data_IF_280129806007
#
_entry.id   IF_280129806007
#
_cell.length_a   1.000
_cell.length_b   1.000
_cell.length_c   1.000
_cell.angle_alpha   90.00
_cell.angle_beta   90.00
_cell.angle_gamma   90.00
#
_symmetry.space_group_name_H-M   'P 1'
#
loop_
_entity.id
_entity.type
_entity.pdbx_description
1 polymer ?
#
# COMPACT_ATOMS: atom_id res chain seq x y z
N UNK A 1 35.18 12.18 7.46
CA UNK A 1 35.85 11.01 6.98
C UNK A 1 36.74 10.05 7.65
N UNK A 2 36.77 8.66 7.47
CA UNK A 2 37.82 7.51 8.83
C UNK A 2 39.13 8.82 8.75
N UNK A 3 39.65 9.24 7.98
CA UNK A 3 41.16 10.03 8.61
C UNK A 3 40.82 11.36 9.63
N UNK A 4 39.62 11.73 10.25
CA UNK A 4 39.54 12.62 11.11
C UNK A 4 39.50 13.59 10.55
N UNK A 5 39.41 14.11 8.91
CA UNK A 5 39.21 15.53 8.53
C UNK A 5 37.36 15.86 8.86
N UNK A 6 37.81 16.63 9.03
CA UNK A 6 36.18 17.94 8.97
C UNK A 6 35.94 18.22 7.10
N UNK A 7 35.08 17.84 6.64
CA UNK A 7 34.91 18.40 4.84
C UNK A 7 33.17 18.82 5.22
N UNK A 8 33.46 20.41 4.76
CA UNK A 8 31.93 21.13 4.12
C UNK A 8 31.34 20.37 2.66
N UNK A 9 30.39 20.10 2.95
CA UNK A 9 30.00 19.89 1.28
C UNK A 9 28.26 20.61 1.66
N UNK A 10 27.94 21.31 0.19
CA UNK A 10 26.86 21.95 -0.03
C UNK A 10 25.59 20.61 -0.72
N UNK A 11 24.84 20.70 -0.21
CA UNK A 11 23.96 19.59 -0.79
C UNK A 11 22.48 20.21 -1.27
N UNK A 12 22.14 20.53 -2.26
CA UNK A 12 21.04 20.42 -2.64
C UNK A 12 19.96 20.04 -2.39
N UNK A 13 18.85 19.87 -1.51
CA UNK A 13 17.79 19.32 -1.10
C UNK A 13 16.71 19.37 -2.83
N UNK A 14 16.43 17.85 -3.13
CA UNK A 14 15.80 17.57 -4.32
C UNK A 14 14.63 16.06 -3.57
N UNK A 15 13.05 16.80 -4.47
CA UNK A 15 12.18 15.45 -4.07
C UNK A 15 12.80 14.37 -4.68
N UNK A 16 12.86 13.72 -4.34
CA UNK A 16 13.39 12.06 -4.92
C UNK A 16 11.65 11.16 -4.76
N UNK A 17 11.24 10.85 -5.49
CA UNK A 17 10.52 9.81 -5.82
C UNK A 17 10.89 8.51 -6.09
N UNK A 18 10.80 7.64 -4.55
CA UNK A 18 11.60 6.31 -4.70
C UNK A 18 10.68 5.46 -5.22
N UNK A 19 10.99 4.13 -6.03
CA UNK A 19 10.56 3.07 -6.05
C UNK A 19 9.41 2.59 -5.28
N UNK A 20 7.86 2.22 -5.23
CA UNK A 20 7.26 2.08 -4.01
C UNK A 20 6.61 0.82 -4.45
N UNK A 21 6.25 0.33 -5.75
CA UNK A 21 6.12 -1.01 -6.27
C UNK A 21 6.83 -1.32 -7.22
N UNK A 22 7.35 -3.15 -7.52
CA UNK A 22 7.76 -3.59 -8.50
C UNK A 22 6.75 -4.70 -8.75
N UNK A 23 7.03 -5.12 -10.10
CA UNK A 23 6.39 -6.19 -10.74
C UNK A 23 7.55 -7.56 -11.72
N UNK A 24 6.98 -8.62 -11.12
CA UNK A 24 7.47 -9.27 -12.17
C UNK A 24 6.66 -10.69 -12.23
N UNK A 25 6.12 -11.54 -13.65
CA UNK A 25 5.83 -12.41 -14.14
C UNK A 25 6.95 -13.71 -13.54
N UNK A 26 5.95 -14.92 -13.05
CA UNK A 26 6.49 -15.62 -12.65
C UNK A 26 6.55 -16.82 -13.76
N UNK A 27 7.13 -18.30 -13.20
CA UNK A 27 7.38 -18.81 -14.70
C UNK A 27 6.10 -19.70 -14.72
N UNK A 28 5.40 -19.79 -13.86
CA UNK A 28 3.69 -20.38 -13.72
C UNK A 28 2.55 -19.30 -14.19
N UNK A 29 2.84 -18.48 -14.67
CA UNK A 29 1.92 -17.12 -14.93
C UNK A 29 1.66 -16.69 -14.08
N UNK A 30 2.00 -16.57 -13.20
CA UNK A 30 1.78 -15.73 -11.67
C UNK A 30 2.47 -14.48 -11.39
N UNK A 31 1.34 -13.66 -11.72
CA UNK A 31 1.90 -11.99 -11.57
C UNK A 31 2.71 -11.54 -10.11
N UNK A 32 3.79 -11.49 -9.54
CA UNK A 32 3.73 -11.21 -8.64
C UNK A 32 4.16 -9.54 -8.41
N UNK A 33 3.29 -8.69 -7.44
CA UNK A 33 3.41 -7.73 -7.29
C UNK A 33 4.06 -7.13 -5.85
N UNK A 34 5.03 -6.95 -5.76
CA UNK A 34 5.58 -6.00 -4.74
C UNK A 34 5.53 -4.55 -4.10
N UNK A 35 4.85 -4.55 -3.45
CA UNK A 35 4.49 -3.41 -2.98
C UNK A 35 5.18 -2.96 -1.09
N UNK A 36 5.84 -1.64 -1.51
CA UNK A 36 6.99 -1.59 -0.69
C UNK A 36 6.57 -0.34 0.19
N UNK A 37 5.48 0.32 0.00
CA UNK A 37 4.65 1.01 1.01
C UNK A 37 3.16 1.54 0.15
N UNK A 38 2.77 2.26 1.01
CA UNK A 38 1.84 2.96 0.37
C UNK A 38 1.87 4.79 -0.12
N UNK A 39 2.82 5.36 0.19
CA UNK A 39 3.26 6.54 -0.39
C UNK A 39 3.00 6.78 -1.50
N UNK A 40 2.99 8.22 -1.80
CA UNK A 40 2.35 9.24 -2.92
C UNK A 40 2.98 8.47 -4.46
N UNK A 41 2.10 7.87 -5.33
CA UNK A 41 2.25 7.86 -6.81
C UNK A 41 2.58 6.01 -6.51
N UNK A 42 1.99 5.25 -5.30
CA UNK A 42 2.32 4.10 -5.63
C UNK A 42 0.67 3.27 -5.98
N UNK A 43 -0.36 4.16 -6.25
CA UNK A 43 -1.49 3.83 -6.63
C UNK A 43 -1.41 3.51 -8.62
N UNK A 44 -0.69 4.77 -8.88
CA UNK A 44 -0.22 4.28 -10.17
C UNK A 44 0.83 3.23 -10.62
N UNK A 45 1.84 3.07 -9.65
CA UNK A 45 2.97 1.65 -10.21
C UNK A 45 2.13 0.49 -10.04
N UNK A 46 1.40 0.26 -9.03
CA UNK A 46 0.64 -0.83 -8.94
C UNK A 46 -0.56 -1.08 -10.13
N UNK A 47 -0.86 0.08 -10.00
CA UNK A 47 -2.23 -0.41 -12.01
C UNK A 47 -1.51 -0.22 -12.76
N UNK A 48 -0.13 0.36 -13.09
CA UNK A 48 0.80 -0.38 -14.38
C UNK A 48 1.04 -1.40 -14.66
N UNK A 49 1.70 -1.95 -12.80
CA UNK A 49 2.12 -3.39 -13.10
C UNK A 49 1.29 -4.59 -12.66
N UNK A 50 -0.27 -4.31 -12.35
CA UNK A 50 -1.18 -5.39 -12.84
C UNK A 50 -1.37 -5.17 -14.32
N UNK A 51 -1.84 -4.42 -14.93
CA UNK A 51 -2.10 -4.23 -16.20
C UNK A 51 -1.12 -4.68 -17.46
N UNK A 52 0.41 -4.87 -17.09
CA UNK A 52 1.59 -5.10 -17.95
C UNK A 52 1.08 -6.99 -17.47
N UNK A 53 1.31 -7.36 -16.44
CA UNK A 53 0.80 -8.19 -16.06
C UNK A 53 -0.38 -9.07 -16.68
N UNK A 54 -1.48 -8.61 -16.58
CA UNK A 54 -2.39 -8.96 -17.59
C UNK A 54 -2.10 -9.20 -19.25
N UNK A 55 -1.26 -8.32 -19.78
CA UNK A 55 -1.11 -8.07 -20.89
C UNK A 55 -0.56 -8.94 -21.64
N UNK A 56 1.07 -9.74 -20.09
CA UNK A 56 1.89 -11.21 -20.74
C UNK A 56 1.10 -12.02 -20.09
N UNK A 57 -0.06 -12.44 -20.02
CA UNK A 57 -1.10 -13.62 -19.68
C UNK A 57 -1.18 -14.12 -18.32
N UNK A 58 -1.29 -13.32 -16.89
CA UNK A 58 -1.05 -13.18 -16.15
C UNK A 58 -2.20 -14.23 -15.72
N UNK A 59 -2.57 -15.75 -15.16
CA UNK A 59 -3.25 -16.51 -14.49
C UNK A 59 -3.89 -16.15 -13.03
N UNK A 60 -2.97 -15.38 -12.40
CA UNK A 60 -3.40 -15.07 -11.12
C UNK A 60 -2.37 -14.01 -10.82
N UNK A 61 -2.53 -13.59 -9.49
CA UNK A 61 -2.19 -12.05 -8.68
C UNK A 61 -1.34 -12.59 -7.75
N UNK A 62 -0.14 -12.07 -6.97
CA UNK A 62 0.22 -12.19 -5.79
C UNK A 62 0.75 -10.93 -5.35
N UNK A 63 0.26 -10.34 -3.92
CA UNK A 63 0.71 -9.08 -3.28
C UNK A 63 1.63 -9.47 -2.53
N UNK A 64 3.10 -9.26 -2.40
CA UNK A 64 3.79 -9.13 -1.67
C UNK A 64 4.04 -8.02 -0.41
N UNK A 65 3.55 -8.04 0.64
CA UNK A 65 3.31 -6.27 1.48
C UNK A 65 4.16 -7.22 2.54
N UNK A 66 5.20 -8.02 2.52
CA UNK A 66 6.10 -8.26 3.48
C UNK A 66 7.42 -7.33 3.99
N UNK A 67 7.04 -6.17 4.74
CA UNK A 67 8.06 -5.10 4.88
C UNK A 67 7.43 -4.42 4.84
N UNK A 68 5.99 -4.23 4.29
CA UNK A 68 5.14 -2.94 4.17
C UNK A 68 5.05 -2.07 5.23
N UNK A 69 5.38 -1.00 5.40
CA UNK A 69 4.76 -0.16 6.91
C UNK A 69 3.41 0.24 6.47
N UNK A 70 3.17 0.17 5.88
CA UNK A 70 1.42 1.07 5.06
C UNK A 70 1.80 2.35 4.32
N UNK A 71 0.79 3.29 4.55
CA UNK A 71 0.87 4.83 3.89
C UNK A 71 -0.11 5.83 3.99
N UNK A 72 -0.52 6.08 2.73
CA UNK A 72 -1.92 7.07 2.75
C UNK A 72 -2.94 5.84 2.24
N UNK A 73 -3.73 6.43 3.37
CA UNK A 73 -5.62 5.71 2.88
C UNK A 73 -5.68 5.93 1.47
N UNK A 74 -5.88 7.54 0.50
CA UNK A 74 -5.87 7.30 -0.44
C UNK A 74 -5.17 6.73 -1.71
N UNK A 75 -3.49 6.31 -1.23
CA UNK A 75 -3.23 5.09 -2.16
C UNK A 75 -3.50 3.87 -1.95
N UNK A 76 -4.07 3.86 -0.80
CA UNK A 76 -4.61 2.24 -0.47
C UNK A 76 -6.07 1.85 -1.08
N UNK A 77 -7.19 2.91 -1.22
CA UNK A 77 -8.34 3.10 -1.11
C UNK A 77 -8.12 2.95 -3.09
N UNK A 78 -7.66 4.00 -3.70
CA UNK A 78 -7.12 3.51 -5.34
C UNK A 78 -6.98 2.03 -5.97
N UNK A 79 -5.88 1.60 -5.28
CA UNK A 79 -5.58 0.58 -5.42
C UNK A 79 -6.40 -0.74 -5.15
N UNK A 80 -7.19 -0.52 -4.12
CA UNK A 80 -8.58 -1.21 -3.67
C UNK A 80 -9.52 -1.08 -4.77
N UNK A 81 -10.11 -0.32 -5.53
CA UNK A 81 -10.70 -0.07 -6.51
C UNK A 81 -10.88 -0.53 -7.46
N UNK A 82 -9.47 -0.58 -8.18
CA UNK A 82 -8.82 -1.32 -9.22
C UNK A 82 -9.30 -3.29 -9.08
N UNK A 83 -9.16 -3.51 -7.97
CA UNK A 83 -8.44 -4.77 -7.83
C UNK A 83 -10.05 -5.35 -7.25
N UNK A 84 -11.29 -5.05 -6.56
CA UNK A 84 -12.42 -4.98 -5.63
C UNK A 84 -13.52 -5.01 -7.15
N UNK A 85 -14.39 -6.03 -6.52
CA UNK A 85 -15.90 -5.43 -7.36
C UNK A 85 -16.67 -4.50 -6.40
N UNK A 86 -18.10 -4.06 -6.80
CA UNK A 86 -18.43 -3.05 -6.23
C UNK A 86 -19.20 -3.03 -5.18
N UNK A 87 -18.37 -2.24 -4.24
CA UNK A 87 -18.82 -1.87 -2.66
C UNK A 87 -17.91 -1.16 -1.58
N UNK A 88 -18.24 -1.14 -0.46
CA UNK A 88 -17.42 -0.48 0.62
C UNK A 88 -15.83 -1.17 0.59
N UNK A 89 -14.65 -0.13 0.26
CA UNK A 89 -13.67 -0.80 0.52
C UNK A 89 -12.73 -0.38 1.97
N UNK A 90 -13.32 0.92 2.40
CA UNK A 90 -12.48 1.19 3.42
C UNK A 90 -13.99 2.11 4.23
N UNK A 91 -13.93 2.18 5.59
CA UNK A 91 -14.70 3.05 6.75
C UNK A 91 -13.52 3.82 7.42
N UNK A 92 -13.39 4.88 7.31
CA UNK A 92 -12.73 5.52 8.21
C UNK A 92 -13.98 6.57 9.57
N UNK A 93 -13.82 6.05 10.78
CA UNK A 93 -14.66 6.72 11.59
C UNK A 93 -13.63 7.39 13.29
N UNK A 94 -13.79 8.77 13.11
CA UNK A 94 -13.41 9.64 13.78
C UNK A 94 -14.05 9.62 15.45
N UNK A 95 -13.32 9.89 16.63
CA UNK A 95 -14.28 9.83 17.69
C UNK A 95 -14.92 10.55 18.04
N UNK A 96 -15.49 12.00 17.48
CA UNK A 96 -16.75 12.09 17.43
C UNK A 96 -18.01 11.64 16.39
N UNK A 97 -17.40 10.44 15.81
CA UNK A 97 -18.40 9.62 15.14
C UNK A 97 -18.63 9.99 13.92
N UNK A 98 -18.27 11.22 12.85
CA UNK A 98 -17.92 11.22 11.76
C UNK A 98 -17.67 10.02 10.86
N UNK A 99 -18.04 9.46 9.67
CA UNK A 99 -17.74 8.67 9.10
C UNK A 99 -17.55 8.88 7.82
N UNK A 100 -16.51 8.41 7.19
CA UNK A 100 -16.40 8.61 5.80
C UNK A 100 -15.78 7.01 5.17
N UNK A 101 -16.58 6.85 3.98
CA UNK A 101 -17.06 5.56 3.55
C UNK A 101 -16.28 5.78 1.85
N UNK A 102 -15.11 5.03 1.77
CA UNK A 102 -14.22 4.76 0.41
C UNK A 102 -15.03 3.54 -0.31
N UNK A 103 -15.37 3.97 -1.46
CA UNK A 103 -16.04 2.82 -2.14
C UNK A 103 -15.33 2.36 -3.61
N UNK A 104 -15.23 0.91 -3.95
CA UNK A 104 -14.81 0.45 -5.58
C UNK A 104 -15.94 0.42 -6.43
N UNK A 105 -15.60 0.78 -7.80
CA UNK A 105 -16.79 0.50 -8.62
C UNK A 105 -17.02 -0.60 -9.51
N UNK A 106 -17.36 -1.18 -10.21
CA UNK A 106 -18.09 -2.46 -10.78
C UNK A 106 -16.54 -3.06 -11.86
N UNK A 107 -15.71 -2.04 -11.76
CA UNK A 107 -14.98 -2.39 -13.12
C UNK A 107 -13.71 -2.64 -11.47
N UNK A 108 -13.36 -3.97 -12.25
CA UNK A 108 -12.09 -5.29 -11.05
C UNK A 108 -11.67 -6.02 -12.32
N UNK A 109 -10.52 -6.49 -11.35
CA UNK A 109 -9.59 -7.54 -12.16
C UNK A 109 -10.27 -8.46 -11.73
N UNK A 110 -10.41 -9.43 -12.24
CA UNK A 110 -11.08 -10.96 -12.30
C UNK A 110 -10.21 -11.56 -12.59
N UNK A 111 -8.91 -11.98 -11.71
CA UNK A 111 -7.82 -12.79 -11.42
C UNK A 111 -8.07 -13.32 -10.16
N UNK A 112 -7.72 -14.57 -9.68
CA UNK A 112 -7.47 -15.24 -8.29
C UNK A 112 -6.23 -14.20 -7.77
N UNK A 113 -6.43 -14.39 -6.72
CA UNK A 113 -5.25 -13.07 -5.86
C UNK A 113 -4.97 -13.88 -4.64
N UNK A 114 -3.74 -13.46 -4.44
CA UNK A 114 -3.04 -13.86 -2.68
C UNK A 114 -2.27 -12.75 -2.18
N UNK A 115 -2.61 -12.93 -0.83
CA UNK A 115 -1.28 -11.80 -0.04
C UNK A 115 -0.36 -12.07 0.57
N UNK A 116 0.98 -12.16 0.41
CA UNK A 116 1.79 -12.42 1.44
C UNK A 116 2.12 -11.32 2.35
N UNK A 117 2.08 -11.54 3.61
CA UNK A 117 2.31 -10.64 5.14
C UNK A 117 3.51 -11.22 6.09
N UNK A 118 4.33 -10.28 6.61
CA UNK A 118 4.83 -10.79 8.16
C UNK A 118 4.39 -9.61 9.09
N UNK A 119 5.40 -10.18 10.30
CA UNK A 119 5.31 -9.19 11.27
C UNK A 119 5.43 -7.74 11.23
N UNK A 120 6.04 -7.22 9.94
CA UNK A 120 6.65 -5.94 9.60
C UNK A 120 5.84 -5.62 8.90
N UNK A 121 4.78 -6.40 8.81
CA UNK A 121 3.41 -5.71 7.58
C UNK A 121 2.29 -5.03 8.81
N UNK A 122 2.36 -3.37 8.63
CA UNK A 122 1.21 -2.67 9.21
C UNK A 122 0.01 -1.93 8.48
N UNK A 123 -0.96 -1.15 9.26
CA UNK A 123 -1.30 -0.34 8.88
C UNK A 123 -2.07 -0.59 7.47
N UNK A 124 -1.96 0.69 6.68
CA UNK A 124 -2.42 0.43 5.24
C UNK A 124 -2.31 -1.39 4.74
N UNK A 125 -1.30 -1.51 4.85
CA UNK A 125 -0.62 -3.00 4.34
C UNK A 125 -1.56 -4.43 5.30
N UNK A 126 -1.90 -3.94 6.23
CA UNK A 126 -3.00 -4.79 7.07
C UNK A 126 -4.49 -4.92 6.37
N UNK A 127 -5.03 -3.96 5.99
CA UNK A 127 -6.19 -3.29 5.62
C UNK A 127 -6.13 -3.84 4.07
N UNK A 128 -5.52 -3.77 3.03
CA UNK A 128 -5.22 -4.60 2.29
C UNK A 128 -5.60 -6.00 2.16
N UNK A 129 -4.99 -6.52 2.81
CA UNK A 129 -4.53 -7.93 3.03
C UNK A 129 -6.11 -8.31 3.01
N UNK A 130 -6.71 -7.54 4.50
CA UNK A 130 -7.79 -7.99 5.18
C UNK A 130 -9.18 -7.77 3.70
N UNK A 131 -9.16 -6.43 3.21
CA UNK A 131 -10.07 -6.30 1.80
C UNK A 131 -10.22 -7.61 1.02
N UNK A 132 -9.01 -7.64 0.65
CA UNK A 132 -9.10 -8.76 -0.45
C UNK A 132 -9.51 -10.16 0.17
N UNK A 133 -8.98 -10.58 1.24
CA UNK A 133 -9.56 -11.74 1.79
C UNK A 133 -11.44 -11.84 1.91
N UNK A 134 -11.58 -10.70 2.29
CA UNK A 134 -12.90 -10.73 2.89
C UNK A 134 -13.90 -10.07 1.19
N UNK A 135 -13.76 -9.51 0.75
CA UNK A 135 -14.33 -9.10 -0.72
C UNK A 135 -14.37 -10.46 -1.60
N UNK A 136 -12.72 -10.64 -1.88
CA UNK A 136 -12.60 -11.59 -3.05
C UNK A 136 -12.13 -13.30 -2.30
N UNK A 137 -11.74 -13.28 -1.12
CA UNK A 137 -11.31 -14.67 -0.82
C UNK A 137 -10.10 -14.98 -0.81
N UNK A 138 -9.40 -13.82 -1.14
CA UNK A 138 -7.67 -14.17 -1.08
C UNK A 138 -6.85 -14.78 0.00
N UNK A 139 -6.56 -15.89 -0.54
CA UNK A 139 -5.71 -16.26 0.89
C UNK A 139 -4.31 -15.46 1.40
N UNK A 140 -4.30 -15.27 2.36
CA UNK A 140 -3.29 -14.68 3.38
C UNK A 140 -2.40 -15.36 4.07
N UNK A 141 -1.08 -15.46 3.22
CA UNK A 141 -0.61 -16.10 3.97
C UNK A 141 1.41 -15.57 4.37
N UNK A 142 1.88 -15.97 5.15
CA UNK A 142 2.77 -15.41 6.23
C UNK A 142 2.88 -15.58 7.38
N UNK A 143 3.18 -14.58 8.37
CA UNK A 143 3.17 -14.38 9.70
C UNK A 143 2.18 -13.30 10.40
N UNK A 144 2.13 -13.82 11.49
CA UNK A 144 0.79 -12.52 12.23
C UNK A 144 1.73 -11.10 11.91
N UNK A 145 0.55 -10.13 11.44
CA UNK A 145 0.88 -8.87 11.16
C UNK A 145 1.46 -7.63 12.49
N UNK A 146 1.57 -6.77 12.84
CA UNK A 146 1.34 -5.66 13.78
C UNK A 146 0.39 -5.82 14.82
N UNK A 147 -0.95 -5.54 13.64
CA UNK A 147 -1.99 -5.18 14.32
C UNK A 147 -2.61 -3.45 14.83
N UNK A 148 -1.91 -3.07 13.84
CA UNK A 148 -1.91 -1.42 13.80
C UNK A 148 -3.35 -0.89 12.95
N UNK A 149 -4.44 -0.88 14.11
CA UNK A 149 -5.77 -0.47 13.49
C UNK A 149 -6.21 1.06 13.18
N UNK A 150 -5.32 1.77 13.54
CA UNK A 150 -5.41 3.35 13.73
C UNK A 150 -4.79 4.07 12.82
N UNK A 151 -5.61 5.08 12.53
CA UNK A 151 -4.83 6.32 11.49
C UNK A 151 -4.31 7.33 12.32
N UNK A 152 -3.18 7.58 11.95
CA UNK A 152 -2.78 9.48 12.53
C UNK A 152 -2.63 10.72 11.62
N UNK A 153 -3.22 11.54 12.28
CA UNK A 153 -3.94 12.73 11.36
C UNK A 153 -2.35 13.99 11.94
N UNK A 154 -1.94 14.43 11.00
CA UNK A 154 -0.89 15.71 11.67
C UNK A 154 -1.43 17.09 11.53
N UNK A 155 -1.18 17.74 12.71
CA UNK A 155 -1.45 19.06 12.90
C UNK A 155 -0.20 19.91 12.66
N UNK A 156 -0.48 20.68 12.08
CA UNK A 156 0.69 22.06 11.52
C UNK A 156 0.50 22.65 12.56
N UNK A 157 1.62 23.43 13.69
CA UNK A 157 1.57 24.09 14.41
C UNK A 157 2.26 25.59 14.05
N UNK A 158 1.72 26.81 14.80
CA UNK A 158 2.47 27.55 14.30
C UNK A 158 3.88 28.17 14.14
N UNK A 159 4.31 27.75 15.05
CA UNK A 159 6.16 27.57 14.85
C UNK A 159 6.77 26.97 13.54
N UNK A 160 5.79 26.30 12.84
CA UNK A 160 5.68 25.62 11.84
C UNK A 160 6.37 23.82 11.99
N UNK A 161 6.25 23.63 12.86
CA UNK A 161 6.21 22.12 13.53
C UNK A 161 4.84 21.58 13.60
N UNK A 162 5.00 20.12 13.74
CA UNK A 162 3.65 19.39 13.73
C UNK A 162 3.62 18.40 14.77
N UNK A 163 2.36 17.87 15.17
CA UNK A 163 2.22 16.95 15.94
C UNK A 163 1.20 15.88 15.52
N UNK A 164 1.41 14.75 15.25
CA UNK A 164 0.84 13.68 14.75
C UNK A 164 -0.34 13.05 16.17
N UNK A 165 -1.27 13.17 16.07
CA UNK A 165 -2.48 11.68 16.87
C UNK A 165 -2.88 10.97 16.23
N UNK A 166 -3.32 9.78 16.91
CA UNK A 166 -3.86 8.60 16.38
C UNK A 166 -5.46 8.80 17.29
#
# INVERSE_FOLDING_TARGET
GTDGARRTVEVTRQEIHGVTATWTMTENQVGLVTILNFYAGTADLVKQGVAALQEEGAQALVFDLRNNPGGYVTELTEILDDLLPEGNIFISRTSDGEEVTYTSDASCVDLPMAVMVNANSYSAAEFFAAQLRESVGAPVVGEQTSGKGYSQILFDLPDGSAIGLS
#
